data_IF_067786645193
#
_entry.id   IF_067786645193
#
_cell.length_a   1.000
_cell.length_b   1.000
_cell.length_c   1.000
_cell.angle_alpha   90.00
_cell.angle_beta   90.00
_cell.angle_gamma   90.00
#
_symmetry.space_group_name_H-M   'P 1'
#
loop_
_entity.id
_entity.type
_entity.pdbx_description
1 polymer ?
#
# COMPACT_ATOMS: atom_id res chain seq x y z
N UNK A 1 -1.22 21.77 6.61
CA UNK A 1 -2.56 21.82 8.28
C UNK A 1 -3.67 21.24 8.05
N UNK A 2 -4.43 22.24 6.96
CA UNK A 2 -6.18 22.38 6.97
C UNK A 2 -6.21 21.14 6.28
N UNK A 3 -5.55 20.39 5.37
CA UNK A 3 -6.40 19.01 4.94
C UNK A 3 -5.76 17.97 5.69
N UNK A 4 -4.92 17.80 6.12
CA UNK A 4 -4.72 17.01 7.33
C UNK A 4 -5.79 16.63 8.02
N UNK A 5 -6.46 17.23 8.94
CA UNK A 5 -6.97 16.97 9.61
C UNK A 5 -8.80 15.91 9.10
N UNK A 6 -9.12 16.56 8.51
CA UNK A 6 -10.17 16.17 7.61
C UNK A 6 -9.77 14.55 7.33
N UNK A 7 -8.73 14.34 6.69
CA UNK A 7 -8.21 13.13 6.21
C UNK A 7 -8.04 12.19 7.32
N UNK A 8 -7.80 12.75 8.40
CA UNK A 8 -6.87 11.67 9.53
C UNK A 8 -8.21 11.62 10.65
N UNK A 9 -9.18 12.31 10.76
CA UNK A 9 -10.50 12.05 10.49
C UNK A 9 -11.54 11.37 9.78
N UNK A 10 -11.45 10.74 8.67
CA UNK A 10 -11.58 10.09 7.52
C UNK A 10 -11.13 8.74 7.96
N UNK A 11 -9.62 8.48 7.96
CA UNK A 11 -8.96 7.47 8.24
C UNK A 11 -9.23 6.86 9.52
N UNK A 12 -9.36 7.93 10.64
CA UNK A 12 -9.47 7.13 12.09
C UNK A 12 -10.87 7.02 12.61
N UNK A 13 -11.55 7.01 11.73
CA UNK A 13 -13.02 7.02 11.38
C UNK A 13 -13.42 5.74 11.15
N UNK A 14 -12.92 4.72 10.32
CA UNK A 14 -12.96 3.52 9.65
C UNK A 14 -12.69 2.44 10.54
N UNK A 15 -14.14 1.42 10.51
CA UNK A 15 -14.15 0.95 11.66
C UNK A 15 -12.90 -0.74 11.30
N UNK A 16 -12.62 -0.64 10.29
CA UNK A 16 -11.79 -1.44 9.74
C UNK A 16 -10.15 -1.14 10.10
N UNK A 17 -10.13 0.03 9.50
CA UNK A 17 -8.41 0.64 10.52
C UNK A 17 -8.11 0.56 11.93
N UNK A 18 -9.35 0.95 12.63
CA UNK A 18 -9.33 1.26 14.22
C UNK A 18 -10.88 0.29 14.57
N UNK A 19 -10.41 -0.54 15.21
CA UNK A 19 -11.46 -1.42 15.94
C UNK A 19 -11.76 -1.30 17.23
N UNK A 20 -12.70 0.25 17.50
CA UNK A 20 -12.78 1.11 18.77
C UNK A 20 -13.08 0.08 20.02
N UNK A 21 -12.61 -0.34 21.10
CA UNK A 21 -13.66 -0.96 22.32
C UNK A 21 -14.92 -0.37 22.39
N UNK A 22 -16.07 -1.15 22.60
CA UNK A 22 -17.15 -0.86 23.27
C UNK A 22 -17.18 -0.01 24.72
N UNK A 23 -17.61 1.11 24.60
CA UNK A 23 -18.52 1.44 23.71
C UNK A 23 -18.03 2.96 22.64
N UNK A 24 -18.23 2.48 21.58
CA UNK A 24 -17.95 3.57 20.28
C UNK A 24 -18.32 4.27 20.49
N UNK A 25 -19.01 5.31 21.00
CA UNK A 25 -19.17 6.72 21.12
C UNK A 25 -17.97 7.38 22.02
N UNK A 26 -17.59 6.54 23.22
CA UNK A 26 -16.17 7.07 23.59
C UNK A 26 -15.26 7.18 22.69
N UNK A 27 -14.62 6.55 22.12
CA UNK A 27 -13.86 6.74 20.68
C UNK A 27 -13.51 7.85 19.89
N UNK A 28 -15.32 7.85 19.21
CA UNK A 28 -15.90 9.32 18.67
C UNK A 28 -15.65 10.77 19.79
N UNK A 29 -15.77 10.99 20.73
CA UNK A 29 -14.89 11.77 21.96
C UNK A 29 -13.60 11.90 21.89
N UNK A 30 -12.82 11.00 22.34
CA UNK A 30 -11.83 10.78 22.39
C UNK A 30 -11.06 11.51 20.78
N UNK A 31 -11.52 10.76 19.47
CA UNK A 31 -11.03 11.19 18.68
C UNK A 31 -11.11 12.52 18.01
N UNK A 32 -12.23 13.14 18.50
CA UNK A 32 -12.78 14.67 18.39
C UNK A 32 -11.96 15.72 19.07
N UNK A 33 -12.07 15.10 20.25
CA UNK A 33 -11.45 16.62 21.41
C UNK A 33 -9.80 15.86 21.62
N UNK A 34 -9.36 14.98 20.95
CA UNK A 34 -8.30 14.32 21.76
C UNK A 34 -7.30 14.60 19.98
N UNK A 35 -7.25 13.66 19.78
CA UNK A 35 -6.58 12.91 18.52
C UNK A 35 -6.60 13.98 17.10
N UNK A 36 -7.56 14.48 16.90
CA UNK A 36 -7.63 15.06 16.22
C UNK A 36 -7.07 17.01 16.03
N UNK A 37 -7.09 17.26 18.00
CA UNK A 37 -6.41 18.70 18.32
C UNK A 37 -4.52 18.17 18.07
N UNK A 38 -4.00 17.18 18.45
CA UNK A 38 -3.22 16.94 18.64
C UNK A 38 -1.93 16.41 17.47
N UNK A 39 -2.89 15.33 16.85
CA UNK A 39 -2.04 14.19 15.84
C UNK A 39 -1.71 15.21 14.32
N UNK A 40 -3.12 15.97 13.93
CA UNK A 40 -3.01 16.37 12.78
C UNK A 40 -1.19 17.44 12.72
N UNK A 41 -0.58 18.13 14.04
CA UNK A 41 1.05 18.60 13.46
C UNK A 41 1.97 17.87 13.26
N UNK A 42 1.69 16.73 14.46
CA UNK A 42 3.02 15.73 14.38
C UNK A 42 2.47 15.09 12.50
N UNK A 43 1.83 14.53 12.03
CA UNK A 43 1.41 14.13 10.94
C UNK A 43 2.02 15.22 9.70
N UNK A 44 1.75 16.46 9.59
CA UNK A 44 1.83 17.77 8.89
C UNK A 44 3.08 17.94 8.84
N UNK A 45 4.07 17.77 9.81
CA UNK A 45 5.62 17.91 9.64
C UNK A 45 6.23 16.95 9.29
N UNK A 46 5.63 15.44 9.16
CA UNK A 46 5.86 14.01 8.65
C UNK A 46 5.67 14.77 7.07
N UNK A 47 4.31 14.81 6.58
CA UNK A 47 4.01 14.86 5.43
C UNK A 47 4.48 15.82 4.42
N UNK A 48 5.05 17.24 5.33
CA UNK A 48 6.16 18.18 4.84
C UNK A 48 7.91 17.54 4.11
N UNK A 49 8.02 16.79 5.02
CA UNK A 49 9.46 16.04 4.15
C UNK A 49 9.13 14.98 3.16
N UNK A 50 7.92 14.37 2.89
CA UNK A 50 7.79 13.25 1.68
C UNK A 50 7.14 14.27 0.41
N UNK A 51 6.76 15.83 1.00
CA UNK A 51 5.63 17.02 0.01
C UNK A 51 6.83 16.76 -1.57
N UNK A 52 6.10 16.93 -2.78
CA UNK A 52 6.51 17.12 -3.89
C UNK A 52 8.11 16.49 -4.23
N UNK A 53 8.26 15.07 -3.46
CA UNK A 53 9.07 14.71 -4.05
C UNK A 53 9.01 13.55 -5.27
N UNK A 54 7.71 13.37 -5.59
CA UNK A 54 7.15 12.35 -6.78
C UNK A 54 6.19 13.20 -7.55
N UNK A 55 6.64 14.76 -7.88
CA UNK A 55 5.32 15.30 -8.41
C UNK A 55 5.06 16.50 -7.82
N UNK A 56 3.77 17.23 -7.63
CA UNK A 56 3.03 18.01 -7.45
C UNK A 56 2.03 17.30 -6.09
N UNK A 57 2.60 17.29 -4.64
CA UNK A 57 1.61 17.08 -3.58
C UNK A 57 2.13 16.09 -3.04
N UNK A 58 0.98 15.19 -2.74
CA UNK A 58 1.30 14.28 -1.83
C UNK A 58 2.27 13.09 -2.60
N UNK A 59 2.53 11.96 -2.48
CA UNK A 59 4.00 11.22 -3.63
C UNK A 59 2.68 10.09 -4.10
N UNK A 60 2.04 9.43 -2.71
CA UNK A 60 1.32 8.63 -3.09
C UNK A 60 -0.18 9.01 -4.28
N UNK A 61 -0.77 10.38 -4.00
CA UNK A 61 -1.53 10.64 -5.16
C UNK A 61 -0.77 11.48 -6.28
N UNK A 62 0.14 11.68 -6.18
CA UNK A 62 0.92 11.89 -7.80
C UNK A 62 1.17 10.45 -8.45
N UNK A 63 1.80 9.68 -7.57
CA UNK A 63 2.12 8.45 -8.19
C UNK A 63 1.23 7.68 -8.90
N UNK A 64 -0.45 7.66 -7.90
CA UNK A 64 -1.84 6.81 -8.36
C UNK A 64 -2.33 7.44 -9.68
N UNK A 65 -2.34 8.84 -9.94
CA UNK A 65 -2.14 9.68 -11.18
C UNK A 65 -1.88 9.50 -12.64
N UNK A 66 -0.18 8.99 -12.10
CA UNK A 66 0.68 8.51 -13.18
C UNK A 66 0.32 7.29 -14.02
N UNK A 67 0.20 6.11 -12.36
CA UNK A 67 -0.72 4.78 -12.56
C UNK A 67 -1.62 5.02 -13.69
N UNK A 68 -2.95 5.48 -13.39
CA UNK A 68 -3.95 5.99 -13.64
C UNK A 68 -3.90 6.01 -15.16
N UNK A 69 -2.85 7.40 -15.65
CA UNK A 69 -2.50 7.46 -16.66
C UNK A 69 -2.02 6.36 -18.04
N UNK A 70 -1.00 6.05 -17.21
CA UNK A 70 -0.58 4.49 -18.09
C UNK A 70 -1.22 3.55 -18.36
N UNK A 71 -1.93 2.94 -17.27
CA UNK A 71 -3.25 1.90 -17.28
C UNK A 71 -4.44 2.78 -18.11
N UNK A 72 -4.45 3.47 -18.59
CA UNK A 72 -5.55 4.43 -19.46
C UNK A 72 -4.87 3.80 -20.80
N UNK A 73 -3.36 4.60 -20.90
CA UNK A 73 -3.00 4.16 -22.25
C UNK A 73 -2.61 3.05 -23.01
N UNK A 74 -2.14 2.28 -21.99
CA UNK A 74 -1.72 0.74 -22.21
C UNK A 74 -4.12 -0.09 -23.02
N UNK A 75 -4.55 0.38 -21.68
CA UNK A 75 -5.96 -0.01 -22.14
C UNK A 75 -6.04 0.27 -23.51
N UNK A 76 -6.47 1.58 -23.83
CA UNK A 76 -6.80 2.20 -25.29
C UNK A 76 -6.06 1.65 -26.07
N UNK A 77 -5.08 1.46 -26.06
CA UNK A 77 -3.61 0.40 -26.82
C UNK A 77 -4.47 -1.31 -27.71
N UNK A 78 -4.61 -1.36 -26.42
CA UNK A 78 -4.90 -2.82 -26.78
C UNK A 78 -6.50 -3.13 -26.49
N UNK A 79 -7.12 -2.12 -26.24
CA UNK A 79 -8.76 -2.30 -26.70
C UNK A 79 -9.64 -1.02 -26.86
N UNK A 80 -9.51 -0.61 -28.03
CA UNK A 80 -9.65 1.24 -28.10
C UNK A 80 -11.12 1.15 -27.54
N UNK A 81 -11.34 2.53 -26.72
CA UNK A 81 -12.89 3.08 -26.93
C UNK A 81 -13.69 1.85 -25.83
N UNK A 82 -13.14 0.89 -25.11
CA UNK A 82 -13.82 0.01 -24.46
C UNK A 82 -13.81 0.07 -22.64
N UNK A 83 -12.47 0.91 -22.72
CA UNK A 83 -12.52 1.18 -21.08
C UNK A 83 -12.76 2.50 -20.69
N UNK A 84 -13.04 2.54 -19.50
CA UNK A 84 -12.75 4.46 -18.82
C UNK A 84 -12.39 4.12 -17.81
N UNK A 85 -10.81 4.87 -17.31
CA UNK A 85 -10.23 4.71 -16.40
C UNK A 85 -10.79 6.18 -14.91
N UNK A 86 -11.43 5.21 -13.27
CA UNK A 86 -11.40 6.18 -12.69
C UNK A 86 -10.19 6.16 -11.58
N UNK A 87 -10.27 6.96 -10.60
CA UNK A 87 -8.89 7.14 -9.55
C UNK A 87 -9.86 7.22 -8.28
N UNK A 88 -10.34 6.55 -7.46
CA UNK A 88 -10.92 6.59 -6.62
C UNK A 88 -9.64 6.42 -4.89
N UNK A 89 -9.99 7.17 -4.01
CA UNK A 89 -8.76 7.26 -2.81
C UNK A 89 -10.08 6.76 -1.71
N UNK A 90 -9.49 5.98 -1.28
CA UNK A 90 -10.42 5.27 0.11
C UNK A 90 -10.58 6.71 1.09
N UNK A 91 -9.56 7.37 1.47
CA UNK A 91 -9.64 8.70 2.01
C UNK A 91 -9.36 9.80 1.30
N UNK A 92 -10.05 11.12 1.45
CA UNK A 92 -9.48 12.40 0.64
C UNK A 92 -10.16 12.57 -0.74
N UNK A 93 -9.45 13.51 -1.54
CA UNK A 93 -9.91 13.30 -3.09
C UNK A 93 -8.82 12.92 -3.74
N UNK A 94 -9.16 12.77 -5.20
CA UNK A 94 -10.80 12.86 -5.21
C UNK A 94 -11.01 10.76 -4.76
N UNK A 95 -12.09 11.50 -4.23
CA UNK A 95 -13.17 10.31 -3.78
C UNK A 95 -13.56 9.24 -4.51
N UNK A 96 -13.90 7.78 -3.28
CA UNK A 96 -14.49 7.13 -4.33
C UNK A 96 -16.04 7.14 -4.59
N UNK A 97 -16.70 8.27 -3.78
CA UNK A 97 -18.11 8.43 -4.71
C UNK A 97 -17.69 9.35 -5.52
N UNK A 98 -16.37 10.42 -5.94
CA UNK A 98 -15.95 11.00 -7.18
C UNK A 98 -15.83 10.27 -8.77
N UNK A 99 -15.27 9.34 -8.05
CA UNK A 99 -14.59 8.16 -9.28
C UNK A 99 -15.72 7.20 -9.90
N UNK A 100 -16.91 7.09 -8.76
CA UNK A 100 -18.14 6.25 -9.46
C UNK A 100 -18.68 6.95 -10.23
N UNK A 101 -19.11 8.25 -9.57
CA UNK A 101 -20.30 9.47 -10.16
C UNK A 101 -19.25 9.80 -11.56
N UNK A 102 -17.76 9.72 -11.80
CA UNK A 102 -17.09 9.72 -13.20
C UNK A 102 -17.47 8.85 -14.21
N UNK A 103 -17.19 7.56 -14.12
CA UNK A 103 -17.86 6.30 -14.77
C UNK A 103 -19.15 6.23 -15.00
N UNK A 104 -20.32 6.47 -13.89
CA UNK A 104 -21.91 6.75 -13.99
C UNK A 104 -22.22 7.78 -14.86
N UNK A 105 -21.59 8.42 -14.92
CA UNK A 105 -21.73 9.74 -16.12
C UNK A 105 -21.12 9.25 -17.26
N UNK A 106 -20.27 8.32 -17.42
CA UNK A 106 -19.59 8.12 -18.71
C UNK A 106 -20.89 6.74 -19.59
N UNK A 107 -21.63 6.41 -18.58
CA UNK A 107 -22.63 5.35 -18.92
C UNK A 107 -22.24 3.61 -18.71
N UNK A 108 -20.44 4.07 -17.66
CA UNK A 108 -20.16 2.67 -17.23
C UNK A 108 -21.21 1.36 -16.36
N UNK A 109 -21.84 0.75 -16.92
CA UNK A 109 -22.43 -0.64 -16.72
C UNK A 109 -22.16 -1.76 -15.68
N UNK A 110 -20.60 -1.84 -16.16
CA UNK A 110 -19.80 -3.19 -15.83
C UNK A 110 -18.92 -2.28 -14.85
N UNK A 111 -18.35 -2.55 -13.91
CA UNK A 111 -16.73 -1.63 -12.75
C UNK A 111 -16.26 -2.75 -12.46
N UNK A 112 -15.01 -2.68 -12.48
CA UNK A 112 -13.87 -3.59 -11.94
C UNK A 112 -13.23 -2.41 -11.12
N UNK A 113 -13.22 -3.12 -9.86
CA UNK A 113 -12.36 -2.47 -8.83
C UNK A 113 -11.52 -2.79 -8.76
N UNK A 114 -9.75 -2.10 -8.81
CA UNK A 114 -8.68 -2.61 -8.90
C UNK A 114 -7.91 -2.18 -6.85
N UNK A 115 -8.14 -2.28 -5.88
CA UNK A 115 -7.23 -1.52 -5.04
C UNK A 115 -5.92 -1.91 -5.47
N UNK A 116 -5.32 -0.97 -5.17
CA UNK A 116 -3.51 -0.99 -5.10
C UNK A 116 -3.23 -1.57 -4.05
N UNK A 117 -3.41 -2.82 -3.54
CA UNK A 117 -2.95 -3.36 -2.18
C UNK A 117 -2.69 -4.79 -2.69
N UNK A 118 -1.53 -5.04 -2.89
CA UNK A 118 -0.79 -6.83 -3.57
C UNK A 118 -2.13 -7.80 -2.26
N UNK A 119 -1.51 -7.49 -0.98
CA UNK A 119 -2.04 -8.55 0.19
C UNK A 119 -3.24 -7.92 0.51
N UNK A 120 -4.37 -8.51 0.60
CA UNK A 120 -5.48 -8.57 1.18
C UNK A 120 -5.75 -7.96 2.69
N UNK A 121 -5.82 -6.88 3.34
CA UNK A 121 -6.04 -6.45 4.86
C UNK A 121 -7.31 -5.98 4.98
N UNK A 122 -8.02 -5.87 6.27
CA UNK A 122 -9.75 -6.18 6.32
C UNK A 122 -9.23 -4.69 6.31
N UNK A 123 -8.18 -3.84 7.05
CA UNK A 123 -7.94 -2.43 6.86
C UNK A 123 -7.61 -1.48 5.58
N UNK A 124 -7.13 -2.31 4.64
CA UNK A 124 -6.68 -1.70 3.25
C UNK A 124 -7.98 -2.40 2.17
N UNK A 125 -7.96 -2.90 1.91
CA UNK A 125 -8.91 -3.96 0.89
C UNK A 125 -9.92 -3.82 0.74
N UNK A 126 -10.37 -4.42 2.59
CA UNK A 126 -11.57 -4.25 3.00
C UNK A 126 -12.23 -2.76 3.40
N UNK A 127 -11.63 -1.90 3.29
CA UNK A 127 -11.58 -0.89 3.68
C UNK A 127 -12.69 0.00 2.03
N UNK A 128 -11.26 -0.23 0.90
CA UNK A 128 -12.20 -0.30 -0.22
C UNK A 128 -13.72 -0.43 -0.62
N UNK A 129 -13.46 -2.08 -0.38
CA UNK A 129 -14.38 -2.62 -0.14
C UNK A 129 -16.29 -1.92 0.15
N UNK A 130 -15.82 -1.79 1.47
CA UNK A 130 -17.07 -0.94 2.23
C UNK A 130 -17.37 0.86 1.76
N UNK A 131 -16.66 1.24 1.48
CA UNK A 131 -16.21 2.63 0.02
C UNK A 131 -17.52 2.44 -0.66
N UNK A 132 -17.08 1.54 -2.00
CA UNK A 132 -17.91 0.73 -2.78
C UNK A 132 -19.11 0.56 -2.77
N UNK A 133 -19.04 -0.20 -1.65
CA UNK A 133 -20.56 -0.75 -1.19
C UNK A 133 -21.49 0.19 -1.14
N UNK A 134 -20.85 1.08 0.02
CA UNK A 134 -21.55 2.23 0.18
C UNK A 134 -22.07 3.34 -0.21
N UNK A 135 -21.37 3.60 -1.14
CA UNK A 135 -21.77 4.29 -2.74
C UNK A 135 -22.86 3.69 -3.40
N UNK A 136 -22.86 2.28 -3.60
CA UNK A 136 -23.52 1.78 -4.90
C UNK A 136 -25.41 1.22 -4.45
N UNK A 137 -24.63 1.18 -2.58
CA UNK A 137 -26.52 1.61 -1.87
C UNK A 137 -27.00 2.72 -2.15
N UNK A 138 -26.59 3.63 -2.85
CA UNK A 138 -28.01 4.94 -2.77
C UNK A 138 -28.06 4.94 -4.61
N UNK A 139 -27.47 4.07 -5.35
CA UNK A 139 -27.82 4.02 -6.71
C UNK A 139 -28.74 3.57 -7.30
N UNK A 140 -29.93 3.94 -8.37
CA UNK A 140 -30.94 3.23 -8.42
C UNK A 140 -30.57 1.91 -9.10
N UNK A 141 -29.90 2.38 -10.12
CA UNK A 141 -28.90 1.27 -11.27
C UNK A 141 -28.02 0.70 -10.95
N UNK A 142 -27.56 -0.52 -10.40
CA UNK A 142 -26.08 -0.61 -9.45
C UNK A 142 -25.25 -1.28 -10.86
N UNK A 143 -24.23 -1.46 -11.28
CA UNK A 143 -23.55 -1.86 -12.04
C UNK A 143 -23.09 -3.24 -11.87
N UNK A 144 -22.41 -4.35 -12.86
CA UNK A 144 -22.40 -5.55 -12.36
C UNK A 144 -20.49 -5.51 -12.34
N UNK A 145 -20.57 -5.65 -11.06
CA UNK A 145 -19.03 -5.16 -9.90
C UNK A 145 -18.40 -6.58 -9.67
N UNK A 146 -16.99 -6.00 -10.58
CA UNK A 146 -16.00 -7.80 -10.13
C UNK A 146 -14.96 -6.53 -9.44
N UNK A 147 -14.52 -7.06 -8.36
CA UNK A 147 -13.45 -6.75 -6.88
C UNK A 147 -12.63 -7.86 -6.81
N UNK A 148 -10.80 -7.10 -6.92
CA UNK A 148 -9.98 -7.59 -6.85
C UNK A 148 -9.46 -7.59 -5.80
N UNK A 149 -9.34 -8.77 -5.15
CA UNK A 149 -9.43 -9.06 -3.99
C UNK A 149 -7.96 -9.06 -3.91
N UNK A 150 -6.83 -9.51 -4.08
CA UNK A 150 -5.65 -9.45 -3.66
C UNK A 150 -4.94 -9.74 -5.10
N UNK A 151 -3.84 -9.89 -5.51
CA UNK A 151 -3.03 -10.55 -6.47
C UNK A 151 -0.88 -10.49 -5.89
N UNK A 152 -0.92 -11.10 -4.70
CA UNK A 152 0.35 -10.69 -4.30
C UNK A 152 1.06 -12.13 -4.17
N UNK A 153 0.35 -12.70 -4.86
CA UNK A 153 1.06 -13.90 -5.66
C UNK A 153 0.99 -14.21 -6.99
N UNK A 154 0.69 -13.31 -8.07
CA UNK A 154 0.61 -13.15 -9.33
C UNK A 154 2.05 -13.28 -9.71
N UNK A 155 2.43 -14.09 -11.06
CA UNK A 155 3.56 -14.70 -11.55
C UNK A 155 4.57 -13.00 -11.79
N UNK A 156 3.41 -12.49 -12.62
CA UNK A 156 4.17 -10.61 -13.12
C UNK A 156 4.53 -9.95 -12.14
N UNK A 157 3.69 -9.87 -10.75
CA UNK A 157 3.85 -9.08 -9.50
C UNK A 157 5.21 -9.31 -9.31
N UNK A 158 5.45 -10.63 -8.95
CA UNK A 158 6.46 -11.18 -8.48
C UNK A 158 7.62 -11.21 -9.20
N UNK A 159 7.88 -11.05 -10.54
CA UNK A 159 8.61 -10.83 -11.70
C UNK A 159 8.70 -9.09 -11.09
N UNK A 160 8.08 -8.22 -11.59
CA UNK A 160 8.11 -6.70 -11.13
C UNK A 160 9.02 -6.49 -10.34
N UNK A 161 8.81 -7.09 -8.85
CA UNK A 161 9.20 -7.14 -7.39
C UNK A 161 10.72 -7.48 -7.74
N UNK A 162 11.28 -8.70 -8.29
CA UNK A 162 12.67 -8.83 -8.44
C UNK A 162 13.16 -8.34 -9.53
N UNK A 163 12.56 -7.77 -10.61
CA UNK A 163 13.08 -6.90 -11.65
C UNK A 163 13.59 -5.55 -11.30
N UNK A 164 12.65 -4.74 -10.16
CA UNK A 164 13.21 -3.60 -9.00
C UNK A 164 14.49 -4.05 -8.24
N UNK A 165 14.34 -4.93 -7.49
CA UNK A 165 15.42 -5.62 -6.53
C UNK A 165 16.55 -5.85 -7.45
N UNK A 166 16.92 -5.71 -8.45
CA UNK A 166 17.66 -6.57 -9.29
C UNK A 166 18.32 -5.49 -10.25
N UNK A 167 17.50 -4.82 -10.57
CA UNK A 167 17.68 -2.66 -11.19
C UNK A 167 18.81 -2.09 -10.15
N UNK A 168 17.89 -2.17 -8.78
CA UNK A 168 18.72 -1.53 -7.63
C UNK A 168 20.02 -1.83 -7.10
N UNK A 169 19.98 -3.49 -7.22
CA UNK A 169 21.08 -4.03 -6.62
C UNK A 169 22.45 -3.71 -8.21
N UNK A 170 21.80 -3.38 -9.33
CA UNK A 170 22.91 -3.02 -10.31
C UNK A 170 23.89 -1.69 -10.35
N UNK A 171 23.01 -1.10 -9.73
CA UNK A 171 23.31 0.71 -9.45
C UNK A 171 23.97 0.70 -8.11
N UNK A 172 23.66 -0.17 -7.06
CA UNK A 172 24.36 0.27 -5.76
C UNK A 172 24.74 -0.86 -5.07
N UNK A 173 25.15 -1.99 -5.58
CA UNK A 173 26.20 -3.41 -5.28
C UNK A 173 24.71 -3.94 -4.46
N UNK A 174 24.64 -5.66 -4.56
CA UNK A 174 24.30 -6.53 -3.71
C UNK A 174 24.60 -6.10 -2.17
N UNK A 175 23.81 -6.37 -1.15
CA UNK A 175 23.58 -6.18 0.07
C UNK A 175 23.92 -7.78 0.91
N UNK A 176 24.27 -7.08 2.19
CA UNK A 176 24.61 -8.49 2.80
C UNK A 176 23.03 -8.77 3.53
N UNK A 177 22.01 -8.08 3.26
CA UNK A 177 20.50 -8.63 3.70
C UNK A 177 19.54 -8.03 3.36
N UNK A 178 18.30 -8.47 2.46
CA UNK A 178 17.60 -7.94 2.35
C UNK A 178 16.06 -8.02 3.03
N UNK A 179 15.78 -6.78 3.60
CA UNK A 179 14.53 -6.81 4.44
C UNK A 179 13.01 -6.71 3.67
N UNK A 180 12.09 -7.15 3.64
CA UNK A 180 10.98 -7.06 3.33
C UNK A 180 10.07 -6.71 4.32
N UNK A 181 9.98 -5.20 4.16
CA UNK A 181 9.12 -4.68 5.36
C UNK A 181 7.53 -4.44 4.77
N UNK A 182 6.51 -4.59 5.81
CA UNK A 182 4.67 -4.73 5.15
C UNK A 182 4.63 -3.82 6.43
N UNK A 183 3.38 -3.07 6.20
CA UNK A 183 3.04 -2.29 7.04
C UNK A 183 2.15 -3.36 7.89
N UNK A 184 2.33 -3.21 9.20
CA UNK A 184 1.86 -4.26 10.57
C UNK A 184 0.30 -4.32 10.40
N UNK A 185 0.08 -5.00 11.51
CA UNK A 185 -1.61 -5.03 11.53
C UNK A 185 -1.46 -5.62 13.27
N UNK A 186 -2.64 -4.99 14.24
CA UNK A 186 -3.05 -5.34 15.15
C UNK A 186 -2.81 -7.52 15.34
N UNK A 187 -2.63 -7.74 15.89
CA UNK A 187 -2.29 -9.65 16.25
C UNK A 187 -3.39 -9.73 16.66
N UNK A 188 -4.57 -9.16 17.36
CA UNK A 188 -6.11 -9.22 17.20
C UNK A 188 -7.17 -9.74 15.86
N UNK A 189 -6.51 -9.09 14.44
CA UNK A 189 -7.70 -8.90 13.63
C UNK A 189 -6.93 -10.21 12.43
N UNK A 190 -5.13 -10.73 12.52
CA UNK A 190 -5.32 -12.13 12.57
C UNK A 190 -6.29 -12.65 13.18
N UNK A 191 -6.31 -12.77 14.74
CA UNK A 191 -6.38 -13.90 15.05
C UNK A 191 -8.26 -13.80 14.73
N UNK A 192 -9.27 -12.85 14.55
CA UNK A 192 -10.43 -12.28 13.75
C UNK A 192 -10.11 -13.07 12.28
N UNK A 193 -9.28 -13.70 12.10
CA UNK A 193 -9.28 -13.84 10.39
C UNK A 193 -9.15 -13.53 9.25
N UNK A 194 -8.17 -12.18 9.31
CA UNK A 194 -7.39 -11.46 8.85
C UNK A 194 -6.15 -12.05 8.23
N UNK A 195 -6.11 -12.45 7.14
CA UNK A 195 -4.75 -13.34 6.80
C UNK A 195 -4.08 -12.76 5.84
N UNK A 196 -3.62 -11.51 6.34
CA UNK A 196 -2.97 -10.45 5.48
C UNK A 196 -1.38 -10.95 5.81
N UNK A 197 -0.63 -10.86 7.18
CA UNK A 197 0.37 -11.94 7.19
C UNK A 197 0.62 -12.81 6.48
N UNK A 198 -0.22 -13.90 6.48
CA UNK A 198 0.07 -15.35 5.28
C UNK A 198 0.75 -14.79 3.82
N UNK A 199 -0.77 -13.76 3.81
CA UNK A 199 -0.27 -13.03 1.89
C UNK A 199 1.16 -12.52 1.76
N UNK A 200 1.81 -11.67 2.85
CA UNK A 200 2.79 -11.22 2.99
C UNK A 200 4.18 -12.15 3.03
N UNK A 201 3.72 -13.12 4.02
CA UNK A 201 4.93 -14.24 3.61
C UNK A 201 4.52 -15.27 2.40
N UNK A 202 2.98 -15.12 1.91
CA UNK A 202 3.62 -16.01 0.37
C UNK A 202 4.12 -14.90 -0.11
N UNK A 203 4.45 -13.50 -0.45
CA UNK A 203 5.01 -12.16 -1.24
C UNK A 203 6.62 -12.53 -1.15
N UNK A 204 6.53 -12.92 -0.07
CA UNK A 204 8.31 -12.61 0.87
C UNK A 204 8.80 -14.10 0.46
N UNK A 205 8.47 -15.08 0.17
CA UNK A 205 8.74 -16.29 -0.20
C UNK A 205 8.90 -16.68 -1.53
N UNK A 206 8.05 -16.23 -2.14
CA UNK A 206 7.68 -16.81 -3.95
C UNK A 206 9.33 -15.33 -4.67
N UNK A 207 8.90 -14.21 -3.34
CA UNK A 207 10.24 -12.92 -4.06
C UNK A 207 11.46 -13.89 -3.71
N UNK A 208 11.87 -14.09 -2.66
CA UNK A 208 12.91 -14.87 -2.21
C UNK A 208 13.69 -15.60 -3.51
N UNK A 209 12.41 -16.87 -3.53
CA UNK A 209 12.85 -17.91 -4.76
C UNK A 209 13.05 -16.88 -5.83
N UNK A 210 12.65 -16.26 -6.45
CA UNK A 210 13.10 -15.73 -7.68
C UNK A 210 14.13 -14.75 -8.08
N UNK A 211 14.46 -14.51 -6.65
CA UNK A 211 16.16 -13.66 -6.30
C UNK A 211 16.90 -14.93 -6.09
N UNK A 212 16.70 -16.14 -5.88
CA UNK A 212 17.58 -16.96 -5.31
C UNK A 212 18.23 -16.75 -4.20
N UNK A 213 17.68 -16.56 -3.32
CA UNK A 213 18.16 -15.92 -1.90
C UNK A 213 18.03 -17.36 -0.89
N UNK A 214 19.44 -17.62 -0.09
CA UNK A 214 18.74 -18.09 1.12
C UNK A 214 18.28 -17.66 2.06
N UNK A 215 17.99 -18.68 3.54
CA UNK A 215 17.36 -18.14 4.00
C UNK A 215 17.77 -17.11 5.39
N UNK A 216 18.85 -17.37 5.15
CA UNK A 216 20.01 -16.10 6.25
C UNK A 216 19.85 -15.00 5.07
N UNK A 217 19.95 -15.12 3.78
CA UNK A 217 19.64 -13.81 3.05
C UNK A 217 19.30 -12.54 3.27
N UNK A 218 17.74 -13.44 3.46
CA UNK A 218 16.38 -12.35 3.93
C UNK A 218 15.53 -12.30 4.81
N UNK A 219 14.83 -11.35 5.21
CA UNK A 219 13.31 -12.15 6.60
C UNK A 219 12.67 -10.70 6.44
N UNK A 220 11.64 -11.37 6.40
CA UNK A 220 9.76 -10.43 6.27
C UNK A 220 9.91 -9.51 7.76
N UNK A 221 9.18 -8.48 7.68
CA UNK A 221 8.85 -7.75 9.13
C UNK A 221 8.00 -6.56 9.28
N UNK A 222 7.42 -6.17 10.11
CA UNK A 222 6.20 -5.54 9.88
C UNK A 222 6.54 -3.49 10.27
N UNK A 223 6.41 -3.03 9.88
CA UNK A 223 6.76 -1.53 10.25
C UNK A 223 5.15 -0.90 10.73
N UNK A 224 5.21 0.48 11.75
CA UNK A 224 4.16 1.31 11.52
C UNK A 224 2.88 0.66 12.72
N UNK A 225 3.95 0.36 14.38
CA UNK A 225 3.19 0.27 14.80
C UNK A 225 2.42 1.66 15.42
N UNK A 226 0.76 0.83 15.96
CA UNK A 226 0.47 2.29 16.87
C UNK A 226 0.45 1.91 18.26
N UNK A 227 0.16 2.38 18.78
CA UNK A 227 -0.67 2.35 20.33
C UNK A 227 0.15 1.15 20.97
N UNK A 228 -0.72 0.73 22.20
CA UNK A 228 -0.39 -0.17 23.22
C UNK A 228 -0.56 -2.18 22.93
N UNK A 229 -1.57 -1.94 21.76
CA UNK A 229 -1.68 -3.30 20.98
C UNK A 229 -0.44 -4.27 20.92
N UNK A 230 -0.84 -5.52 20.65
CA UNK A 230 0.27 -6.78 20.43
C UNK A 230 -0.04 -6.27 19.01
N UNK A 231 1.32 -6.14 18.39
CA UNK A 231 1.31 -6.25 16.50
C UNK A 231 1.70 -7.48 16.36
N UNK A 232 1.91 -8.07 14.44
CA UNK A 232 1.91 -8.77 14.52
C UNK A 232 3.62 -8.52 13.86
N UNK A 233 4.23 -9.57 14.49
CA UNK A 233 5.90 -9.54 14.39
C UNK A 233 6.43 -10.38 13.15
N UNK A 234 7.91 -10.15 12.86
CA UNK A 234 8.94 -9.59 13.94
C UNK A 234 8.48 -7.70 13.35
N UNK A 235 9.20 -7.13 13.95
CA UNK A 235 8.88 -5.71 14.14
C UNK A 235 10.14 -5.18 13.40
N UNK A 236 10.04 -4.39 12.31
CA UNK A 236 11.11 -3.28 11.19
C UNK A 236 12.15 -2.92 12.25
N UNK A 237 11.31 -2.07 12.63
CA UNK A 237 12.61 -1.26 13.30
C UNK A 237 14.16 -1.97 14.55
N UNK A 238 13.10 -2.95 15.38
CA UNK A 238 13.93 -4.06 15.94
C UNK A 238 14.83 -4.77 14.85
N UNK A 239 14.32 -5.67 14.06
CA UNK A 239 15.15 -5.72 13.37
C UNK A 239 16.09 -5.11 12.40
N UNK A 240 15.99 -4.30 11.84
CA UNK A 240 17.14 -3.29 11.48
C UNK A 240 18.40 -2.96 13.09
N UNK A 241 17.74 -2.96 14.20
CA UNK A 241 18.93 -2.27 15.22
C UNK A 241 19.81 -3.63 15.12
N UNK A 242 19.12 -4.90 14.95
CA UNK A 242 19.90 -5.94 15.74
C UNK A 242 20.63 -6.60 14.52
N UNK A 243 20.37 -6.17 13.15
CA UNK A 243 21.28 -6.86 11.93
C UNK A 243 22.71 -6.31 12.16
N UNK A 244 22.75 -5.27 12.50
CA UNK A 244 24.20 -4.74 12.63
C UNK A 244 25.34 -5.85 13.39
N UNK A 245 24.92 -6.24 14.80
CA UNK A 245 25.74 -7.09 15.47
C UNK A 245 25.86 -8.27 15.50
N UNK A 246 25.18 -8.93 13.94
CA UNK A 246 25.08 -10.31 13.41
C UNK A 246 26.24 -9.73 12.15
N UNK A 247 26.32 -9.38 12.12
CA UNK A 247 27.59 -9.05 11.00
C UNK A 247 26.86 -8.61 9.50
N UNK A 248 25.15 -8.02 9.95
CA UNK A 248 25.19 -7.81 8.23
C UNK A 248 24.93 -6.27 8.56
N UNK A 249 26.03 -5.60 8.09
CA UNK A 249 26.11 -4.09 7.86
C UNK A 249 26.17 -3.18 6.69
N UNK A 250 25.54 -3.66 5.67
CA UNK A 250 25.09 -3.66 4.43
C UNK A 250 24.15 -4.43 4.22
N UNK A 251 22.36 -2.98 3.95
CA UNK A 251 21.02 -3.73 4.24
C UNK A 251 20.58 -2.57 2.85
N UNK A 252 19.40 -4.09 2.12
CA UNK A 252 18.44 -3.27 1.41
C UNK A 252 17.01 -3.44 1.81
N UNK A 253 16.42 -2.52 1.98
CA UNK A 253 14.85 -2.45 2.53
C UNK A 253 13.82 -2.49 1.15
N UNK A 254 12.82 -3.83 0.70
CA UNK A 254 11.88 -2.88 -0.13
C UNK A 254 10.81 -3.35 0.43
N UNK A 255 9.12 -2.59 0.20
CA UNK A 255 8.22 -2.86 0.59
C UNK A 255 7.51 -3.27 0.10
N UNK A 256 6.79 -4.52 -0.63
CA UNK A 256 6.15 -5.10 -1.23
C UNK A 256 4.79 -5.26 -0.92
N UNK A 257 3.92 -4.61 -0.02
CA UNK A 257 3.14 -4.33 0.22
C UNK A 257 2.58 -2.69 -0.10
N UNK A 258 3.20 -2.14 -0.78
CA UNK A 258 2.58 -1.03 -1.29
C UNK A 258 3.41 -0.77 -2.87
N UNK A 259 2.00 -0.47 -3.13
CA UNK A 259 2.13 0.01 -4.87
C UNK A 259 2.65 0.99 -5.26
N UNK A 260 2.80 2.10 -4.27
CA UNK A 260 3.11 3.48 -4.62
C UNK A 260 3.76 3.64 -3.39
N UNK A 261 5.16 4.23 -3.20
CA UNK A 261 5.37 5.23 -2.69
C UNK A 261 4.95 6.62 -1.81
N UNK A 262 4.66 6.06 -0.75
CA UNK A 262 4.18 7.46 0.71
C UNK A 262 4.75 7.64 1.49
N UNK A 263 4.38 7.93 2.75
CA UNK A 263 5.06 8.46 3.90
C UNK A 263 5.46 7.24 4.73
N UNK A 264 5.09 6.10 4.58
CA UNK A 264 5.21 5.13 5.63
C UNK A 264 6.58 4.49 4.61
N UNK A 265 6.43 4.69 3.67
CA UNK A 265 8.33 4.08 2.33
C UNK A 265 8.80 4.93 2.68
N UNK A 266 9.18 5.99 2.56
CA UNK A 266 10.08 7.47 2.34
C UNK A 266 10.22 8.05 3.49
N UNK A 267 9.59 8.33 4.57
CA UNK A 267 9.73 9.02 5.30
C UNK A 267 10.26 8.29 6.77
N UNK A 268 9.68 7.24 7.10
CA UNK A 268 9.67 5.83 7.74
C UNK A 268 10.31 5.06 8.31
N UNK A 269 10.51 4.25 6.34
CA UNK A 269 11.42 3.38 6.12
C UNK A 269 13.03 4.41 5.94
N UNK A 270 12.92 4.70 4.89
CA UNK A 270 14.30 5.34 4.09
C UNK A 270 15.06 6.59 5.09
N UNK A 271 14.12 7.37 5.91
CA UNK A 271 14.95 8.22 6.65
C UNK A 271 15.02 7.80 8.08
N UNK A 272 13.41 7.17 8.99
CA UNK A 272 13.40 6.81 10.53
C UNK A 272 14.17 5.67 10.41
N UNK A 273 14.00 5.22 9.80
CA UNK A 273 14.50 3.23 10.26
C UNK A 273 15.78 3.24 9.56
N UNK A 274 15.90 4.13 8.78
CA UNK A 274 17.77 4.06 7.71
C UNK A 274 18.46 4.66 9.50
N UNK A 275 18.23 5.67 10.28
CA UNK A 275 18.45 6.07 11.11
C UNK A 275 18.91 5.15 12.06
N UNK A 276 18.13 4.47 12.86
CA UNK A 276 17.88 3.70 13.44
C UNK A 276 19.12 2.15 13.17
N UNK A 277 19.00 1.68 12.12
CA UNK A 277 20.32 0.82 11.74
C UNK A 277 21.26 1.61 11.79
N UNK A 278 22.02 2.82 11.42
CA UNK A 278 23.11 3.00 11.04
C UNK A 278 23.39 3.67 12.41
N UNK A 279 22.63 3.84 13.00
CA UNK A 279 23.02 4.22 14.97
C UNK A 279 23.42 3.14 15.01
N UNK A 280 22.83 1.83 14.99
CA UNK A 280 23.34 0.02 15.36
C UNK A 280 24.27 -0.06 15.18
N UNK A 281 25.01 0.33 14.62
CA UNK A 281 26.65 0.08 13.61
C UNK A 281 26.32 0.02 12.14
N UNK A 282 25.23 0.14 11.45
CA UNK A 282 25.18 -0.22 10.71
C UNK A 282 26.71 0.38 9.37
N UNK A 283 26.52 0.04 8.02
CA UNK A 283 27.95 0.96 7.29
C UNK A 283 26.80 1.40 5.98
N UNK A 284 25.85 0.47 5.52
CA UNK A 284 25.46 1.16 3.84
C UNK A 284 23.50 0.64 4.19
N UNK A 285 23.07 1.63 4.30
CA UNK A 285 21.74 1.39 4.16
C UNK A 285 20.86 1.17 2.69
N UNK A 286 19.98 0.57 1.95
CA UNK A 286 19.48 0.80 0.63
C UNK A 286 17.98 0.61 1.34
N UNK A 287 17.08 1.81 0.61
CA UNK A 287 15.87 1.88 0.28
C UNK A 287 15.66 1.40 -1.20
N UNK A 288 14.95 0.05 -1.72
CA UNK A 288 13.94 -0.04 -3.19
C UNK A 288 12.91 0.41 -2.78
N UNK A 289 12.68 1.75 -4.25
CA UNK A 289 11.28 1.88 -3.97
C UNK A 289 10.41 0.79 -4.64
N UNK A 290 9.32 1.61 -4.06
CA UNK A 290 7.88 1.05 -4.50
C UNK A 290 7.63 0.53 -6.40
N UNK A 291 6.86 0.10 -6.38
CA UNK A 291 6.69 0.00 -8.00
C UNK A 291 6.40 1.08 -8.44
N UNK A 292 5.31 2.00 -7.96
CA UNK A 292 5.22 3.09 -8.54
C UNK A 292 4.77 3.12 -10.11
N UNK A 293 5.10 3.89 -10.97
CA UNK A 293 4.51 3.46 -12.20
C UNK A 293 5.51 3.26 -13.41
N UNK A 294 6.34 2.11 -12.82
CA UNK A 294 7.51 1.06 -13.52
C UNK A 294 6.40 0.02 -14.89
N UNK A 295 7.14 -0.06 -16.24
CA UNK A 295 6.40 -0.08 -16.68
C UNK A 295 5.65 -1.45 -17.02
N UNK A 296 6.85 -2.73 -15.98
CA UNK A 296 6.42 -3.74 -15.97
C UNK A 296 5.47 -3.94 -15.00
N UNK A 297 5.69 -3.09 -13.85
CA UNK A 297 3.96 -3.37 -13.27
C UNK A 297 3.22 -2.75 -13.36
N UNK A 298 2.97 -1.69 -14.17
CA UNK A 298 1.28 -1.26 -15.19
C UNK A 298 1.50 -1.89 -16.17
N UNK A 299 2.21 -2.60 -16.96
CA UNK A 299 1.86 -3.66 -17.96
C UNK A 299 1.01 -5.01 -16.56
N UNK A 300 1.54 -5.28 -15.88
CA UNK A 300 0.82 -6.69 -14.64
C UNK A 300 -0.31 -5.69 -14.22
N UNK A 301 -0.92 -4.79 -13.78
CA UNK A 301 -2.41 -4.00 -13.38
C UNK A 301 -2.58 -4.00 -14.59
N UNK A 302 -2.47 -3.59 -15.79
CA UNK A 302 -3.55 -3.35 -16.77
C UNK A 302 -3.79 -5.07 -17.51
N UNK A 303 -2.58 -5.68 -17.62
CA UNK A 303 -3.28 -7.64 -17.81
C UNK A 303 -4.40 -7.81 -16.89
N UNK A 304 -3.77 -7.26 -15.49
CA UNK A 304 -4.77 -8.41 -14.49
C UNK A 304 -6.17 -7.58 -14.70
N UNK A 305 -6.74 -6.36 -15.20
CA UNK A 305 -7.70 -5.77 -15.31
C UNK A 305 -8.16 -6.54 -16.48
N UNK A 306 -7.93 -6.50 -17.83
CA UNK A 306 -8.51 -7.33 -18.88
C UNK A 306 -8.34 -8.27 -18.49
N UNK A 307 -7.82 -9.31 -17.51
CA UNK A 307 -8.11 -10.82 -17.68
C UNK A 307 -9.48 -11.11 -16.51
N UNK A 308 -9.73 -9.99 -16.01
CA UNK A 308 -10.77 -9.58 -14.96
C UNK A 308 -11.90 -9.28 -15.84
N UNK A 309 -12.11 -9.02 -17.13
CA UNK A 309 -13.14 -8.96 -17.75
C UNK A 309 -13.91 -9.79 -18.28
N UNK A 310 -13.00 -11.09 -18.53
CA UNK A 310 -13.73 -12.27 -19.45
C UNK A 310 -15.33 -12.62 -19.04
N UNK A 311 -15.98 -12.81 -20.21
CA UNK A 311 -17.66 -12.97 -19.98
C UNK A 311 -18.28 -11.86 -19.93
N UNK A 312 -17.66 -10.49 -20.59
CA UNK A 312 -18.07 -9.26 -20.30
C UNK A 312 -17.74 -8.63 -21.95
N UNK A 313 -17.12 -9.11 -22.78
CA UNK A 313 -17.33 -8.53 -24.23
C UNK A 313 -17.98 -9.68 -25.05
N UNK A 314 -19.46 -8.59 -24.36
CA UNK A 314 -20.59 -8.99 -25.69
C UNK A 314 -21.89 -8.13 -25.41
#
# INVERSE_FOLDING_TARGET
>A
KKAVKPYLRQFLSDTRVIEPPPPRWIWKIILNAVILNLRPKKSAKAYQTVWNTHGEGSPLLSIAKYQKAEITSQLEKRAPAQFEVALGMCYGNPSMKSALAELESKGCKKIIVLPLYPQYAASSTGSVFDAVAKELLTWRNVPDLRFIRSYNEEDKYIDSLANSVKDYQNVYGKPDFLLMSYHGIPKRYFDKGDNYPCQCCKTTFRLAQKLDLKPDEYQMSFQSRLGFAEWMKEYTDQTLKALPSKGMKNVQVICPGFSADCLETIEEISEENKGYFMESGGEKFGYIPALNDRPDHIEFLTQLLLDNTYGWNN
#
